data_IF_669755098929
#
_entry.id   IF_669755098929
#
_cell.length_a   1.000
_cell.length_b   1.000
_cell.length_c   1.000
_cell.angle_alpha   90.00
_cell.angle_beta   90.00
_cell.angle_gamma   90.00
#
_symmetry.space_group_name_H-M   'P 1'
#
loop_
_entity.id
_entity.type
_entity.pdbx_description
1 polymer ?
#
# COMPACT_ATOMS: atom_id res chain seq x y z
N UNK A 1 5.18 1.46 -13.99
CA UNK A 1 6.61 1.36 -13.85
C UNK A 1 6.30 -0.34 -13.11
N UNK A 2 7.67 -0.97 -13.97
CA UNK A 2 7.59 -2.61 -13.33
C UNK A 2 7.90 -2.61 -12.10
N UNK A 3 6.99 -3.33 -10.94
CA UNK A 3 6.83 -3.52 -9.47
C UNK A 3 8.34 -4.15 -9.56
N UNK A 4 9.15 -3.48 -8.62
CA UNK A 4 10.44 -4.47 -8.04
C UNK A 4 10.25 -5.28 -6.77
N UNK A 5 11.49 -6.07 -6.66
CA UNK A 5 10.48 -6.76 -5.31
C UNK A 5 11.11 -5.90 -3.55
N UNK A 6 12.18 -4.90 -4.45
CA UNK A 6 12.78 -3.75 -3.68
C UNK A 6 11.62 -3.41 -3.03
N UNK A 7 10.70 -2.64 -4.35
CA UNK A 7 9.58 -1.59 -4.56
C UNK A 7 8.40 -2.48 -3.32
N UNK A 8 8.14 -3.64 -3.69
CA UNK A 8 7.28 -4.30 -2.55
C UNK A 8 7.58 -4.82 -1.64
N UNK A 9 8.58 -4.97 -1.22
CA UNK A 9 9.48 -4.76 0.24
C UNK A 9 9.47 -3.57 0.80
N UNK A 10 9.77 -2.33 0.39
CA UNK A 10 9.46 -1.00 1.14
C UNK A 10 8.15 -0.60 0.83
N UNK A 11 6.94 -1.16 0.31
CA UNK A 11 5.79 -0.81 0.40
C UNK A 11 5.03 -1.97 1.17
N UNK A 12 5.15 -3.45 1.83
CA UNK A 12 5.56 -4.00 2.72
C UNK A 12 4.95 -3.54 4.23
N UNK A 13 6.71 -2.83 4.12
CA UNK A 13 7.09 -1.68 5.45
C UNK A 13 6.75 -0.45 5.77
N UNK A 14 5.81 0.09 4.66
CA UNK A 14 5.54 1.04 5.28
C UNK A 14 4.06 0.45 5.56
N UNK A 15 3.37 -0.42 5.38
CA UNK A 15 2.31 -0.69 5.96
C UNK A 15 2.27 -1.49 6.96
N UNK A 16 3.14 -2.10 7.50
CA UNK A 16 3.58 -2.61 8.75
C UNK A 16 3.89 -1.61 9.89
N UNK A 17 4.40 -0.43 9.35
CA UNK A 17 4.75 0.67 10.59
C UNK A 17 3.48 1.27 10.82
N UNK A 18 2.75 1.29 9.98
CA UNK A 18 1.21 2.32 10.70
C UNK A 18 0.28 1.39 11.17
N UNK A 19 0.68 -0.24 11.18
CA UNK A 19 -0.53 -0.90 12.04
C UNK A 19 -0.04 -0.70 13.29
N UNK A 20 -0.81 -1.23 14.35
CA UNK A 20 -0.68 -1.62 15.89
C UNK A 20 -0.28 -2.91 15.84
N UNK A 21 0.15 -3.65 14.96
CA UNK A 21 0.57 -5.46 15.29
C UNK A 21 1.12 -5.63 14.22
N UNK A 22 2.13 -4.93 13.47
CA UNK A 22 3.27 -4.98 12.32
C UNK A 22 2.96 -6.16 11.89
N UNK A 23 3.07 -7.65 12.91
CA UNK A 23 3.35 -9.00 12.36
C UNK A 23 1.84 -9.49 11.92
N UNK A 24 0.98 -8.68 12.30
CA UNK A 24 -0.81 -9.35 11.62
C UNK A 24 -0.28 -8.71 9.87
N UNK A 25 0.25 -8.04 9.30
CA UNK A 25 0.39 -7.30 7.89
C UNK A 25 0.05 -8.77 6.86
N UNK A 26 -0.87 -9.00 6.01
CA UNK A 26 -1.17 -9.93 5.28
C UNK A 26 -1.23 -9.38 4.15
N UNK A 27 -0.37 -9.37 2.72
CA UNK A 27 -0.17 -8.70 1.89
C UNK A 27 -1.10 -9.91 0.68
N UNK A 28 -1.18 -9.75 -0.41
CA UNK A 28 -1.51 -10.03 -1.57
C UNK A 28 -1.89 -9.32 -2.81
N UNK A 29 -1.09 -9.95 -4.17
CA UNK A 29 -1.49 -9.98 -5.62
C UNK A 29 -2.58 -9.02 -6.41
N UNK A 30 -2.59 -8.11 -7.01
CA UNK A 30 -1.85 -7.48 -7.33
C UNK A 30 -0.72 -6.22 -6.85
N UNK A 31 0.12 -6.20 -7.17
CA UNK A 31 1.02 -4.98 -6.87
C UNK A 31 0.98 -4.20 -8.08
N UNK A 32 1.15 -2.64 -8.04
CA UNK A 32 1.48 -1.92 -8.67
C UNK A 32 2.43 -0.52 -8.51
N UNK A 33 3.28 -0.36 -9.06
CA UNK A 33 4.20 1.22 -9.10
C UNK A 33 3.88 1.83 -10.12
N UNK A 34 3.92 3.10 -9.68
CA UNK A 34 3.68 4.17 -10.43
C UNK A 34 4.59 5.69 -9.38
N UNK A 35 5.22 6.44 -10.35
CA UNK A 35 5.33 7.70 -10.09
C UNK A 35 3.95 8.66 -9.77
N UNK A 36 3.82 9.74 -9.28
CA UNK A 36 2.97 10.71 -9.21
C UNK A 36 3.27 12.21 -9.89
N UNK A 37 2.87 13.40 -9.97
CA UNK A 37 2.99 13.92 -10.54
C UNK A 37 4.07 14.69 -9.86
N UNK A 38 4.56 14.80 -8.51
CA UNK A 38 6.08 15.65 -7.82
C UNK A 38 7.09 14.80 -8.12
N UNK A 39 6.85 13.50 -9.00
CA UNK A 39 8.07 12.32 -9.04
C UNK A 39 8.05 11.26 -8.15
N UNK A 40 7.38 11.54 -6.96
CA UNK A 40 7.63 10.65 -5.72
C UNK A 40 7.08 9.64 -6.12
N UNK A 41 7.82 8.08 -5.77
CA UNK A 41 7.03 6.59 -6.08
C UNK A 41 6.17 6.46 -4.99
N UNK A 42 5.09 5.57 -5.38
CA UNK A 42 3.98 4.79 -5.03
C UNK A 42 3.77 3.78 -5.45
N UNK A 43 3.46 2.43 -4.15
CA UNK A 43 3.42 1.46 -4.56
C UNK A 43 1.72 1.26 -3.78
N UNK A 44 0.83 0.79 -4.28
CA UNK A 44 -0.55 0.20 -4.43
C UNK A 44 -0.54 -1.35 -4.25
N UNK A 45 -1.78 -1.66 -3.48
CA UNK A 45 -1.78 -3.05 -3.68
C UNK A 45 -2.95 -3.60 -2.17
N UNK A 46 -2.90 -4.77 -1.80
CA UNK A 46 -4.07 -5.48 -0.75
C UNK A 46 -3.24 -5.62 0.33
N UNK A 47 -3.73 -5.50 1.43
CA UNK A 47 -3.06 -5.42 2.99
C UNK A 47 -4.31 -5.94 3.58
N UNK A 48 -4.63 -6.52 4.72
CA UNK A 48 -5.07 -7.56 5.72
C UNK A 48 -4.45 -7.28 7.11
N UNK A 49 -5.25 -6.48 7.95
CA UNK A 49 -4.27 -6.43 9.23
C UNK A 49 -5.05 -6.67 10.42
N UNK A 50 -4.88 -7.26 11.65
CA UNK A 50 -6.17 -6.89 12.63
C UNK A 50 -6.27 -5.44 13.11
N UNK A 51 -7.88 -6.04 13.20
CA UNK A 51 -8.16 -4.46 14.25
C UNK A 51 -7.73 -4.62 15.57
N UNK A 52 -8.01 -3.32 16.45
CA UNK A 52 -7.71 -3.75 18.30
C UNK A 52 -8.60 -4.71 18.87
N UNK A 53 -9.86 -5.19 18.25
CA UNK A 53 -10.27 -6.24 18.74
C UNK A 53 -9.57 -7.73 18.18
N UNK A 54 -8.20 -7.88 17.38
CA UNK A 54 -7.57 -8.88 17.37
C UNK A 54 -8.01 -10.06 16.06
N UNK A 55 -9.05 -9.31 15.46
CA UNK A 55 -9.68 -9.55 14.18
C UNK A 55 -9.41 -9.54 13.17
N UNK A 56 -9.44 -9.77 12.36
CA UNK A 56 -9.11 -9.89 10.49
C UNK A 56 -10.48 -9.17 10.08
N UNK A 57 -10.44 -8.36 9.57
CA UNK A 57 -11.67 -7.79 8.29
C UNK A 57 -11.99 -7.88 7.11
N UNK A 58 -10.57 -8.09 6.93
CA UNK A 58 -10.54 -8.25 5.21
C UNK A 58 -9.59 -8.03 4.75
N UNK A 59 -9.18 -8.01 3.16
CA UNK A 59 -8.34 -7.62 2.78
C UNK A 59 -8.93 -6.27 2.12
N UNK A 60 -8.23 -5.07 2.07
CA UNK A 60 -7.88 -3.90 1.89
C UNK A 60 -7.41 -3.35 0.92
N UNK A 61 -7.08 -2.16 0.02
CA UNK A 61 -6.26 -1.18 -0.49
C UNK A 61 -5.77 -0.23 0.57
N UNK A 62 -4.28 -0.86 0.27
CA UNK A 62 -3.34 0.30 0.62
C UNK A 62 -2.62 1.30 -0.44
N UNK A 63 -2.16 2.60 -0.18
CA UNK A 63 -1.11 2.57 -0.78
C UNK A 63 0.29 3.16 -0.35
N UNK A 64 1.21 2.88 -0.49
CA UNK A 64 2.55 3.13 0.06
C UNK A 64 3.37 4.42 -0.10
N UNK A 65 4.05 5.21 0.00
CA UNK A 65 4.87 6.30 -0.20
C UNK A 65 6.03 5.49 0.04
N UNK A 66 7.31 5.72 -1.02
CA UNK A 66 8.11 5.23 -1.41
C UNK A 66 9.95 5.91 -1.67
N UNK A 67 10.27 6.78 -0.54
CA UNK A 67 11.44 7.44 -0.86
C UNK A 67 12.71 7.01 -1.72
N UNK A 68 13.27 7.36 -2.70
CA UNK A 68 14.16 6.79 -3.57
C UNK A 68 15.80 7.24 -2.33
N UNK A 69 16.82 6.61 -2.62
CA UNK A 69 17.93 6.82 -1.92
C UNK A 69 19.55 6.39 -2.98
N UNK A 70 20.37 6.62 -2.65
CA UNK A 70 21.34 6.51 -3.34
C UNK A 70 21.61 4.42 -3.36
N UNK A 71 21.15 3.65 -2.68
CA UNK A 71 21.23 2.41 -2.34
C UNK A 71 19.69 2.05 -2.12
N UNK A 72 19.17 2.27 -2.74
CA UNK A 72 18.04 1.50 -3.07
C UNK A 72 16.33 2.82 -2.52
N UNK A 73 15.08 1.45 -2.38
CA UNK A 73 14.08 2.38 -1.60
C UNK A 73 13.56 2.36 -0.24
N UNK A 74 13.26 3.08 0.45
CA UNK A 74 12.22 3.33 1.92
C UNK A 74 11.17 3.54 2.12
N UNK A 75 10.44 3.03 3.06
CA UNK A 75 9.07 3.13 3.24
C UNK A 75 9.01 4.55 3.75
N UNK A 76 8.28 5.59 3.19
CA UNK A 76 8.02 6.74 3.51
C UNK A 76 6.95 6.69 4.32
N UNK A 77 5.87 6.14 4.00
CA UNK A 77 4.34 5.88 4.91
C UNK A 77 3.27 5.39 3.83
N UNK A 78 2.22 4.75 4.98
CA UNK A 78 1.41 4.11 3.79
C UNK A 78 -0.20 4.58 4.20
N UNK A 79 -1.34 4.33 3.79
CA UNK A 79 -2.43 4.77 3.84
C UNK A 79 -3.51 3.40 3.42
N UNK A 80 -3.82 3.12 4.35
CA UNK A 80 -5.22 2.16 3.76
C UNK A 80 -6.84 3.21 3.26
N UNK A 81 -6.96 2.40 2.47
CA UNK A 81 -8.34 3.00 1.67
C UNK A 81 -9.46 2.85 2.32
N UNK A 82 -9.81 3.88 3.11
CA UNK A 82 -10.89 4.32 4.29
C UNK A 82 -12.42 3.95 3.40
N UNK A 83 -13.18 2.95 4.21
CA UNK A 83 -14.28 3.71 4.32
C UNK A 83 -15.53 2.47 3.42
N UNK A 84 -15.91 1.40 3.40
CA UNK A 84 -16.97 0.46 3.29
C UNK A 84 -17.71 0.46 2.02
N UNK A 85 -16.54 -0.51 1.08
CA UNK A 85 -17.25 -1.58 -0.03
C UNK A 85 -16.38 -1.73 -1.23
N UNK A 86 -16.31 -2.67 -1.07
CA UNK A 86 -16.20 -3.04 -3.16
C UNK A 86 -17.04 -2.61 -4.26
N UNK A 87 -16.58 -2.18 -4.98
CA UNK A 87 -16.70 -3.21 -6.14
C UNK A 87 -16.00 -3.11 -7.21
N UNK A 88 -15.06 -1.87 -7.02
CA UNK A 88 -14.49 -1.64 -8.20
C UNK A 88 -12.39 -1.62 -7.84
N UNK A 89 -12.09 -1.19 -6.84
CA UNK A 89 -10.96 -1.69 -6.16
C UNK A 89 -10.28 -0.69 -7.16
N UNK A 90 -10.85 0.54 -7.39
CA UNK A 90 -10.63 1.68 -8.37
C UNK A 90 -10.95 1.50 -9.82
N UNK A 91 -11.99 0.66 -10.17
CA UNK A 91 -12.31 -0.01 -11.23
C UNK A 91 -10.82 -0.56 -12.43
N UNK A 92 -10.21 0.01 -12.65
CA UNK A 92 -9.00 0.26 -13.48
C UNK A 92 -7.58 0.44 -13.13
N UNK A 93 -7.69 0.57 -11.93
CA UNK A 93 -6.24 1.38 -11.28
C UNK A 93 -5.89 2.67 -11.90
N UNK A 94 -6.73 3.97 -11.46
CA UNK A 94 -6.14 4.79 -12.42
C UNK A 94 -5.33 5.38 -11.60
N UNK A 95 -4.03 4.43 -11.18
CA UNK A 95 -2.79 4.84 -10.07
C UNK A 95 -3.58 4.30 -9.03
N UNK A 96 -4.08 3.40 -8.27
CA UNK A 96 -4.72 3.60 -7.10
C UNK A 96 -5.17 4.05 -6.13
N UNK A 97 -6.53 4.88 -6.61
CA UNK A 97 -7.20 5.90 -5.95
C UNK A 97 -7.31 5.94 -4.73
N UNK A 98 -6.66 6.38 -4.14
CA UNK A 98 -7.36 6.73 -2.21
C UNK A 98 -8.20 8.18 -2.54
N UNK A 99 -9.41 7.63 -3.17
CA UNK A 99 -10.28 9.36 -3.97
C UNK A 99 -9.59 10.68 -4.41
N UNK A 100 -8.43 10.25 -4.57
CA UNK A 100 -7.66 11.53 -5.50
C UNK A 100 -6.60 12.65 -4.72
N UNK A 101 -6.42 12.22 -3.69
CA UNK A 101 -5.24 12.92 -2.51
C UNK A 101 -5.59 14.71 -2.31
#
# INVERSE_FOLDING_TARGET
>A
MPVTAALQAAAEEAVRKDLKDPESARFRPPFMAFRDESGDIAVCGYANAKNSYGGYVGFEPFRAFIGERKNGYFAAGAVFGGGRYPQTFYELHPMCDARNW
#
